data_IF_184275761958
#
_entry.id   IF_184275761958
#
_cell.length_a   1.000
_cell.length_b   1.000
_cell.length_c   1.000
_cell.angle_alpha   90.00
_cell.angle_beta   90.00
_cell.angle_gamma   90.00
#
_symmetry.space_group_name_H-M   'P 1'
#
loop_
_entity.id
_entity.type
_entity.pdbx_description
1 polymer ?
#
# COMPACT_ATOMS: atom_id res chain seq x y z
N UNK A 1 -7.63 -3.39 15.43
CA UNK A 1 -8.23 -2.62 13.87
C UNK A 1 -7.36 -1.21 13.76
N UNK A 2 -5.82 -1.44 13.75
CA UNK A 2 -5.29 -0.14 14.18
C UNK A 2 -4.83 0.50 12.41
N UNK A 3 -4.16 -0.20 11.64
CA UNK A 3 -3.20 -0.01 11.19
C UNK A 3 -4.13 0.24 9.56
N UNK A 4 -4.76 0.73 9.31
CA UNK A 4 -5.63 1.08 7.75
C UNK A 4 -4.52 2.47 6.96
N UNK A 5 -4.32 1.90 5.72
CA UNK A 5 -4.04 3.45 5.48
C UNK A 5 -4.35 3.14 3.87
N UNK A 6 -4.99 4.68 3.86
CA UNK A 6 -5.23 5.10 2.34
C UNK A 6 -4.16 5.01 1.58
N UNK A 7 -4.31 4.28 0.33
CA UNK A 7 -3.00 4.32 -0.79
C UNK A 7 -3.13 4.94 -2.16
N UNK A 8 -4.03 4.98 -2.22
CA UNK A 8 -4.90 5.86 -3.52
C UNK A 8 -5.93 6.22 -2.75
N UNK A 9 -6.64 7.04 -4.38
CA UNK A 9 -7.86 7.10 -4.10
C UNK A 9 -8.95 6.30 -3.87
N UNK A 10 -8.90 5.09 -4.48
CA UNK A 10 -9.83 4.18 -4.78
C UNK A 10 -9.67 2.99 -2.83
N UNK A 11 -8.81 3.28 -2.59
CA UNK A 11 -8.36 1.96 -1.98
C UNK A 11 -7.97 2.14 -0.45
N UNK A 12 -7.95 1.35 0.54
CA UNK A 12 -7.64 1.53 1.73
C UNK A 12 -6.94 -0.50 2.15
N UNK A 13 -6.38 0.33 2.99
CA UNK A 13 -5.27 -1.35 2.86
C UNK A 13 -4.97 -1.29 4.18
N UNK A 14 -5.21 -2.73 5.14
CA UNK A 14 -4.27 -2.81 6.05
C UNK A 14 -2.95 -3.44 6.24
N UNK A 15 -2.41 -2.95 6.55
CA UNK A 15 -1.02 -3.09 6.82
C UNK A 15 -0.49 -4.68 7.69
N UNK A 16 -1.30 -4.93 8.10
CA UNK A 16 -1.14 -6.34 8.82
C UNK A 16 -1.45 -6.92 7.76
N UNK A 17 -1.53 -6.82 7.15
CA UNK A 17 -1.67 -7.68 5.92
C UNK A 17 -0.93 -8.00 4.87
N UNK A 18 -0.22 -6.44 5.21
CA UNK A 18 0.88 -6.72 3.23
C UNK A 18 1.91 -7.59 3.70
N UNK A 19 1.85 -8.60 2.35
CA UNK A 19 3.34 -9.66 2.14
C UNK A 19 4.58 -8.99 1.90
N UNK A 20 4.29 -8.28 0.79
CA UNK A 20 5.49 -7.70 0.54
C UNK A 20 5.25 -6.23 -0.16
N UNK A 21 5.62 -5.38 -0.04
CA UNK A 21 6.36 -3.74 -0.78
C UNK A 21 7.52 -4.34 -2.19
N UNK A 22 7.08 -4.00 -3.19
CA UNK A 22 8.09 -3.85 -4.57
C UNK A 22 8.12 -2.17 -5.07
N UNK A 23 8.71 -1.84 -5.19
CA UNK A 23 8.59 -0.16 -5.74
C UNK A 23 7.31 0.49 -5.16
N UNK A 24 6.61 0.63 -6.04
CA UNK A 24 5.09 1.07 -6.09
C UNK A 24 3.78 -0.03 -5.69
N UNK A 25 4.21 -1.17 -5.47
CA UNK A 25 2.95 -2.46 -5.37
C UNK A 25 3.29 -2.85 -4.27
N UNK A 26 1.73 -2.83 -3.65
CA UNK A 26 1.68 -3.90 -2.33
C UNK A 26 1.01 -5.03 -2.93
N UNK A 27 2.02 -5.65 -2.03
CA UNK A 27 1.04 -7.37 -2.43
C UNK A 27 0.48 -7.73 -1.03
N UNK A 28 -1.06 -8.01 -1.49
CA UNK A 28 -1.86 -8.51 -0.34
C UNK A 28 -1.88 -9.93 -0.66
N UNK A 29 -2.60 -10.82 0.38
CA UNK A 29 -2.70 -12.39 0.19
C UNK A 29 -3.83 -12.95 -0.79
N UNK A 30 -3.23 -13.85 -1.12
CA UNK A 30 -4.87 -13.96 -2.38
C UNK A 30 -4.49 -13.33 -3.85
N UNK A 31 -3.04 -13.21 -4.20
CA UNK A 31 -2.75 -12.36 -5.08
C UNK A 31 -2.63 -10.97 -5.29
N UNK A 32 -3.76 -10.17 -4.56
CA UNK A 32 -4.19 -9.05 -4.93
C UNK A 32 -2.84 -8.27 -4.63
N UNK A 33 -2.61 -7.05 -5.83
CA UNK A 33 -1.78 -6.05 -5.86
C UNK A 33 -2.56 -4.30 -5.69
N UNK A 34 -1.77 -3.85 -4.83
CA UNK A 34 -2.26 -2.39 -4.85
C UNK A 34 -1.27 -1.13 -5.04
N UNK A 35 -1.55 -0.46 -6.17
CA UNK A 35 -0.46 0.72 -6.31
C UNK A 35 -0.47 1.44 -5.32
N UNK A 36 0.51 2.18 -4.84
CA UNK A 36 0.18 3.50 -4.33
C UNK A 36 0.25 4.53 -5.78
N UNK A 37 -0.74 5.62 -5.34
CA UNK A 37 -0.61 7.26 -5.79
C UNK A 37 0.37 7.81 -5.80
N UNK A 38 0.94 8.52 -7.16
CA UNK A 38 2.48 8.89 -7.04
C UNK A 38 2.35 10.11 -5.81
N UNK A 39 1.55 10.68 -5.44
CA UNK A 39 1.50 11.67 -4.27
C UNK A 39 1.68 10.65 -2.81
N UNK A 40 1.86 9.39 -2.92
CA UNK A 40 1.56 8.88 -1.94
C UNK A 40 3.40 7.92 -1.70
N UNK A 41 3.42 7.37 -3.23
CA UNK A 41 4.88 7.01 -3.52
C UNK A 41 5.87 8.18 -2.90
N UNK A 42 6.07 9.36 -3.12
CA UNK A 42 7.08 10.30 -2.93
C UNK A 42 6.92 10.38 -2.15
N UNK A 43 6.01 10.38 -0.44
CA UNK A 43 5.98 10.17 0.71
C UNK A 43 6.85 9.17 1.44
N UNK A 44 6.61 8.21 0.50
CA UNK A 44 7.03 6.80 1.59
C UNK A 44 8.50 6.41 0.75
N UNK A 45 8.93 6.98 -0.24
CA UNK A 45 10.40 6.78 -0.84
C UNK A 45 11.06 7.77 0.29
N UNK A 46 10.22 8.82 0.86
CA UNK A 46 11.53 9.92 1.85
C UNK A 46 11.43 9.55 2.92
N UNK A 47 10.90 8.46 3.29
CA UNK A 47 11.50 7.83 4.81
C UNK A 47 11.96 6.53 4.72
#
# INVERSE_FOLDING_TARGET
FKNFVRINRQSVVNLDLVEKIEDQTLFLPGERKIIFSRRREKAWRNR
#
